data_IF_711955998014
#
_entry.id   IF_711955998014
#
_cell.length_a   1.000
_cell.length_b   1.000
_cell.length_c   1.000
_cell.angle_alpha   90.00
_cell.angle_beta   90.00
_cell.angle_gamma   90.00
#
_symmetry.space_group_name_H-M   'P 1'
#
loop_
_entity.id
_entity.type
_entity.pdbx_description
1 polymer ?
#
# COMPACT_ATOMS: atom_id res chain seq x y z
N UNK A 1 -0.98 -28.83 -0.47
CA UNK A 1 -0.87 -27.82 -1.44
C UNK A 1 -0.50 -26.75 -1.19
N UNK A 2 -0.41 -26.03 -0.04
CA UNK A 2 0.54 -25.05 0.86
C UNK A 2 2.12 -25.26 0.59
N UNK A 3 2.55 -26.11 0.76
CA UNK A 3 4.01 -26.26 0.75
C UNK A 3 4.33 -25.70 -1.09
N UNK A 4 3.36 -26.35 -2.12
CA UNK A 4 3.50 -25.76 -3.38
C UNK A 4 4.10 -24.68 -3.51
N UNK A 5 3.22 -23.46 -2.98
CA UNK A 5 2.59 -21.91 -3.36
C UNK A 5 4.17 -21.65 -3.07
N UNK A 6 4.32 -22.00 -1.55
CA UNK A 6 5.42 -21.21 -0.72
C UNK A 6 7.19 -21.66 -1.77
N UNK A 7 7.21 -22.93 -1.88
CA UNK A 7 8.49 -23.09 -2.33
C UNK A 7 8.27 -22.50 -4.26
N UNK A 8 7.14 -22.24 -4.53
CA UNK A 8 7.17 -21.60 -5.88
C UNK A 8 7.60 -19.88 -6.18
N UNK A 9 7.36 -19.36 -4.20
CA UNK A 9 7.07 -17.93 -3.93
C UNK A 9 8.76 -17.98 -4.29
N UNK A 10 9.78 -18.80 -3.09
CA UNK A 10 10.78 -18.55 -2.91
C UNK A 10 11.54 -18.83 -4.23
N UNK A 11 11.39 -19.71 -4.76
CA UNK A 11 12.03 -20.09 -6.09
C UNK A 11 12.10 -18.56 -7.51
N UNK A 12 11.08 -18.08 -7.01
CA UNK A 12 10.46 -16.95 -7.83
C UNK A 12 10.16 -17.63 -9.36
N UNK A 13 9.51 -18.62 -9.52
CA UNK A 13 8.99 -19.16 -10.22
C UNK A 13 7.16 -18.48 -10.78
N UNK A 14 6.92 -17.97 -9.93
CA UNK A 14 5.46 -17.02 -10.38
C UNK A 14 5.61 -15.40 -10.24
N UNK A 15 4.69 -15.17 -10.96
CA UNK A 15 5.07 -13.81 -11.62
C UNK A 15 3.20 -13.22 -10.98
N UNK A 16 2.60 -13.75 -10.35
CA UNK A 16 1.11 -13.29 -10.17
C UNK A 16 0.96 -14.10 -8.65
N UNK A 17 1.01 -13.98 -7.54
CA UNK A 17 0.99 -14.35 -6.16
C UNK A 17 -0.72 -14.39 -6.12
N UNK A 18 -1.30 -15.53 -6.32
CA UNK A 18 -3.06 -15.47 -6.50
C UNK A 18 -3.47 -15.88 -5.01
N UNK A 19 -4.21 -15.81 -3.69
CA UNK A 19 -4.74 -16.77 -2.47
C UNK A 19 -6.20 -16.56 -2.26
N UNK A 20 -6.32 -17.17 -2.29
CA UNK A 20 -8.36 -17.28 -2.38
C UNK A 20 -8.30 -18.81 -2.02
N UNK A 21 -9.33 -18.80 -0.66
CA UNK A 21 -10.12 -20.51 -0.47
C UNK A 21 -8.87 -21.04 0.02
N UNK A 22 -8.01 -20.57 0.94
CA UNK A 22 -6.57 -20.91 1.69
C UNK A 22 -7.25 -22.25 2.42
N UNK A 23 -6.70 -23.61 2.74
CA UNK A 23 -7.16 -24.19 3.96
C UNK A 23 -6.68 -23.82 5.30
N UNK A 24 -7.31 -23.91 6.13
CA UNK A 24 -7.08 -23.62 7.58
C UNK A 24 -5.58 -23.67 8.04
N UNK A 25 -5.31 -24.67 7.79
CA UNK A 25 -3.55 -25.12 8.02
C UNK A 25 -2.68 -24.39 7.55
N UNK A 26 -2.80 -23.42 6.07
CA UNK A 26 -2.21 -22.29 6.16
C UNK A 26 -1.72 -21.38 6.76
N UNK A 27 -2.79 -21.09 7.87
CA UNK A 27 -1.86 -20.01 8.25
C UNK A 27 -1.23 -20.25 9.59
N UNK A 28 -0.94 -21.50 9.66
CA UNK A 28 -0.14 -21.53 11.00
C UNK A 28 1.35 -21.76 10.18
N UNK A 29 1.24 -21.53 8.89
CA UNK A 29 2.80 -21.30 8.13
C UNK A 29 2.75 -19.72 7.75
N UNK A 30 2.32 -18.46 8.15
CA UNK A 30 2.19 -16.92 7.31
C UNK A 30 3.88 -16.64 7.57
N UNK A 31 4.58 -17.50 8.67
CA UNK A 31 5.73 -16.78 8.81
C UNK A 31 6.79 -17.35 7.53
N UNK A 32 6.58 -18.92 7.00
CA UNK A 32 6.94 -19.18 5.58
C UNK A 32 6.54 -18.37 4.47
N UNK A 33 5.27 -17.76 4.57
CA UNK A 33 5.15 -17.24 3.13
C UNK A 33 5.99 -15.93 3.13
N UNK A 34 5.59 -15.52 4.36
CA UNK A 34 6.09 -13.87 4.31
C UNK A 34 8.09 -14.29 4.11
N UNK A 35 8.70 -15.22 4.86
CA UNK A 35 9.82 -15.39 4.72
C UNK A 35 10.40 -15.41 2.58
N UNK A 36 9.64 -16.38 2.51
CA UNK A 36 9.47 -16.71 1.07
C UNK A 36 9.52 -15.54 -0.01
N UNK A 37 8.53 -14.33 0.19
CA UNK A 37 8.25 -12.93 -0.20
C UNK A 37 9.54 -12.26 -0.10
N UNK A 38 9.83 -12.33 0.78
CA UNK A 38 11.67 -11.56 1.27
C UNK A 38 12.46 -11.58 -0.11
N UNK A 39 12.35 -12.94 -0.31
CA UNK A 39 13.20 -13.62 -1.63
C UNK A 39 12.87 -13.39 -2.72
N UNK A 40 11.75 -13.26 -3.09
CA UNK A 40 10.98 -13.30 -4.63
C UNK A 40 11.01 -11.46 -5.38
N UNK A 41 11.89 -12.12 -6.55
CA UNK A 41 12.26 -11.17 -7.00
C UNK A 41 10.95 -11.17 -8.41
N UNK A 42 9.85 -12.35 -8.94
CA UNK A 42 9.52 -12.30 -10.28
C UNK A 42 7.86 -11.66 -9.78
N UNK A 43 7.57 -11.45 -8.53
CA UNK A 43 6.25 -11.05 -8.79
C UNK A 43 6.04 -9.90 -8.37
N UNK A 44 4.96 -9.12 -9.90
CA UNK A 44 4.25 -8.16 -10.22
C UNK A 44 2.86 -7.96 -9.69
N UNK A 45 2.44 -9.17 -9.41
CA UNK A 45 0.61 -9.08 -9.24
C UNK A 45 0.39 -9.83 -7.76
N UNK A 46 -0.47 -8.93 -6.58
CA UNK A 46 -0.65 -9.68 -5.65
C UNK A 46 -2.21 -9.42 -5.20
N UNK A 47 -2.55 -10.38 -5.90
CA UNK A 47 -4.36 -10.60 -5.11
C UNK A 47 -4.59 -11.82 -4.17
N UNK A 48 -5.39 -10.98 -2.86
CA UNK A 48 -5.33 -11.35 -1.65
C UNK A 48 -6.90 -11.42 -1.90
N UNK A 49 -8.05 -11.97 -2.24
CA UNK A 49 -9.73 -12.20 -2.68
C UNK A 49 -10.36 -13.00 -1.30
N UNK A 50 -11.29 -13.47 -1.86
CA UNK A 50 -12.27 -13.85 -0.85
C UNK A 50 -11.71 -13.56 0.89
N UNK A 51 -11.82 -14.81 1.82
CA UNK A 51 -11.12 -14.28 2.57
C UNK A 51 -10.52 -14.57 3.43
N UNK A 52 -9.31 -14.83 2.08
CA UNK A 52 -7.87 -15.24 2.34
C UNK A 52 -7.41 -14.23 4.08
N UNK A 53 -7.24 -12.61 3.82
CA UNK A 53 -6.86 -11.59 4.71
C UNK A 53 -7.68 -12.03 5.57
N UNK A 54 -9.34 -12.22 5.79
CA UNK A 54 -10.31 -12.35 6.87
C UNK A 54 -10.40 -13.16 7.85
N UNK A 55 -9.40 -14.69 6.99
CA UNK A 55 -9.05 -15.44 8.38
C UNK A 55 -8.05 -15.25 8.82
N UNK A 56 -6.61 -14.40 8.07
CA UNK A 56 -5.54 -14.47 8.95
C UNK A 56 -5.54 -13.33 10.31
N UNK A 57 -4.65 -13.64 11.34
CA UNK A 57 -4.71 -13.21 12.48
C UNK A 57 -4.59 -11.62 12.14
N UNK A 58 -4.65 -10.68 13.18
CA UNK A 58 -4.55 -9.36 12.83
C UNK A 58 -3.29 -8.82 13.13
N UNK A 59 -2.01 -9.66 13.64
CA UNK A 59 -0.77 -9.32 13.28
C UNK A 59 -0.43 -9.33 11.76
N UNK A 60 -0.49 -10.85 11.45
CA UNK A 60 0.01 -11.62 10.46
C UNK A 60 -1.15 -10.80 9.23
N UNK A 61 -1.93 -10.04 8.91
CA UNK A 61 -2.44 -9.04 7.81
C UNK A 61 -1.46 -8.10 7.90
N UNK A 62 -0.88 -7.85 8.79
CA UNK A 62 0.20 -6.68 8.76
C UNK A 62 1.48 -7.10 8.46
N UNK A 63 1.75 -7.72 8.55
CA UNK A 63 3.19 -8.83 8.02
C UNK A 63 3.52 -8.81 6.79
N UNK A 64 2.38 -9.64 6.27
CA UNK A 64 1.83 -10.06 5.07
C UNK A 64 2.04 -9.00 4.45
N UNK A 65 1.44 -8.00 4.49
CA UNK A 65 0.97 -6.89 3.93
C UNK A 65 2.31 -5.87 3.79
N UNK A 66 3.53 -5.74 4.91
CA UNK A 66 4.67 -5.22 4.99
C UNK A 66 5.37 -6.06 3.81
N UNK A 67 5.14 -7.70 3.70
CA UNK A 67 6.18 -7.96 3.18
C UNK A 67 6.13 -7.80 1.80
N UNK A 68 4.88 -7.74 1.11
CA UNK A 68 4.38 -8.03 -0.27
C UNK A 68 4.96 -6.57 -0.39
N UNK A 69 4.77 -5.49 0.55
CA UNK A 69 5.09 -4.24 -0.14
C UNK A 69 6.43 -3.78 -0.11
N UNK A 70 6.99 -4.85 0.40
CA UNK A 70 8.86 -4.85 -0.11
C UNK A 70 9.13 -5.43 -1.59
N UNK A 71 8.21 -6.23 -2.48
CA UNK A 71 8.84 -6.86 -3.61
C UNK A 71 9.04 -6.09 -4.47
N UNK A 72 10.19 -6.10 -5.05
CA UNK A 72 10.79 -4.92 -6.47
C UNK A 72 10.19 -4.62 -7.10
N UNK A 73 9.26 -5.56 -8.01
CA UNK A 73 9.02 -5.90 -8.95
C UNK A 73 7.26 -5.26 -9.02
N UNK A 74 6.86 -5.31 -7.57
CA UNK A 74 5.13 -5.28 -7.99
C UNK A 74 4.65 -4.12 -8.13
N UNK A 75 3.55 -4.43 -8.70
CA UNK A 75 2.69 -2.96 -9.71
C UNK A 75 1.13 -2.92 -9.70
N UNK A 76 0.89 -4.56 -9.08
CA UNK A 76 -0.46 -4.61 -9.42
C UNK A 76 -0.80 -5.61 -8.01
N UNK A 77 -2.12 -4.68 -6.86
CA UNK A 77 -2.43 -5.38 -5.65
C UNK A 77 -3.64 -5.17 -5.49
N UNK A 78 -4.31 -6.42 -5.37
CA UNK A 78 -5.89 -6.67 -4.86
C UNK A 78 -5.86 -6.77 -3.71
N UNK A 79 -6.67 -6.37 -2.82
CA UNK A 79 -6.96 -6.60 -1.24
C UNK A 79 -8.79 -6.79 -1.28
N UNK A 80 -8.95 -8.35 -1.02
CA UNK A 80 -10.35 -8.12 -0.37
C UNK A 80 -10.53 -8.48 0.80
N UNK A 81 -12.17 -8.02 1.36
CA UNK A 81 -13.07 -8.90 2.41
C UNK A 81 -12.24 -9.37 3.75
N UNK A 82 -11.36 -7.94 4.33
CA UNK A 82 -10.49 -7.96 5.19
C UNK A 82 -10.59 -6.47 6.34
N UNK A 83 -10.21 -6.61 7.28
CA UNK A 83 -9.97 -5.82 8.16
C UNK A 83 -8.23 -5.30 8.29
N UNK A 84 -8.29 -4.16 7.51
CA UNK A 84 -7.07 -3.93 7.02
C UNK A 84 -6.03 -2.42 7.83
N UNK A 85 -5.52 -2.94 8.79
CA UNK A 85 -5.10 -1.02 9.36
C UNK A 85 -4.67 0.52 8.28
N UNK A 86 -5.33 1.29 8.25
CA UNK A 86 -4.91 1.97 7.62
C UNK A 86 -3.40 2.70 7.47
N UNK A 87 -2.97 2.15 8.07
CA UNK A 87 -0.72 2.34 8.53
C UNK A 87 -0.28 0.66 7.57
N UNK A 88 -1.37 0.05 7.51
CA UNK A 88 -0.43 -1.25 6.68
C UNK A 88 -0.31 -0.90 5.22
N UNK A 89 -1.70 -0.64 4.97
CA UNK A 89 -2.19 -0.19 3.52
C UNK A 89 -1.07 1.27 3.19
N UNK A 90 -0.84 2.53 4.18
CA UNK A 90 0.32 3.46 3.95
C UNK A 90 1.80 3.24 3.90
N UNK A 91 2.46 1.95 5.07
CA UNK A 91 3.37 1.29 4.33
C UNK A 91 3.75 0.52 2.80
N UNK A 92 2.54 -0.35 2.58
CA UNK A 92 1.73 -0.78 1.05
C UNK A 92 2.59 0.66 -0.01
N UNK A 93 1.49 1.36 0.28
CA UNK A 93 1.90 2.60 -0.78
C UNK A 93 3.26 3.00 -1.07
N UNK A 94 3.79 3.40 0.51
CA UNK A 94 4.97 4.23 0.41
C UNK A 94 6.05 2.84 0.04
N UNK A 95 6.17 1.63 0.14
CA UNK A 95 6.97 0.90 -0.19
C UNK A 95 7.22 0.57 -1.35
N UNK A 96 5.86 0.33 -1.79
CA UNK A 96 5.83 -0.45 -3.39
C UNK A 96 6.14 0.40 -4.22
N UNK A 97 7.17 1.21 -5.07
CA UNK A 97 7.62 2.16 -5.40
C UNK A 97 7.00 2.44 -7.27
N UNK A 98 7.40 0.96 -7.41
CA UNK A 98 6.33 0.22 -8.79
C UNK A 98 5.05 0.39 -8.90
N UNK A 99 4.11 0.79 -7.63
CA UNK A 99 2.64 0.34 -7.52
C UNK A 99 1.90 1.58 -9.05
N UNK A 100 1.22 0.43 -9.54
CA UNK A 100 0.71 1.23 -10.64
C UNK A 100 -1.03 0.88 -10.42
N UNK A 101 -1.36 -0.26 -9.88
CA UNK A 101 -2.81 -0.45 -9.90
C UNK A 101 -2.99 -0.98 -8.08
N UNK A 102 -3.81 -0.21 -7.72
CA UNK A 102 -4.24 -0.93 -6.22
C UNK A 102 -6.10 -0.81 -6.27
N UNK A 103 -6.46 -2.00 -5.83
CA UNK A 103 -7.88 -2.26 -6.08
C UNK A 103 -7.78 -2.53 -4.69
N UNK A 104 -8.80 -1.92 -3.49
CA UNK A 104 -9.93 -2.03 -2.29
C UNK A 104 -10.90 -2.76 -2.44
N UNK A 105 -11.53 -3.66 -1.84
CA UNK A 105 -12.93 -4.22 -2.17
C UNK A 105 -13.32 -4.69 -0.42
N UNK A 106 -14.21 -4.29 -0.08
CA UNK A 106 -15.02 -4.62 0.80
C UNK A 106 -14.30 -4.51 1.84
N UNK A 107 -13.16 -3.80 2.58
CA UNK A 107 -12.46 -3.69 3.59
C UNK A 107 -12.96 -2.63 4.25
N UNK A 108 -12.85 -3.26 5.21
CA UNK A 108 -13.02 -2.12 6.44
C UNK A 108 -11.73 -1.73 7.30
N UNK A 109 -11.23 -0.75 6.97
CA UNK A 109 -10.12 0.51 7.24
C UNK A 109 -10.27 0.90 8.50
N UNK A 110 -9.25 0.36 9.47
CA UNK A 110 -9.16 0.78 10.80
C UNK A 110 -7.83 2.03 11.12
N UNK A 111 -7.96 2.82 11.41
CA UNK A 111 -7.31 3.80 12.13
C UNK A 111 -7.46 4.81 13.01
N UNK A 112 -7.28 5.70 13.34
CA UNK A 112 -7.37 7.10 13.71
C UNK A 112 -7.67 8.08 12.49
N UNK A 113 -8.24 8.83 12.72
CA UNK A 113 -7.78 9.91 11.61
C UNK A 113 -6.08 10.89 10.87
N UNK A 114 -5.35 10.86 11.75
CA UNK A 114 -4.37 10.58 11.53
C UNK A 114 -3.99 10.07 10.88
N UNK A 115 -4.24 8.19 10.62
CA UNK A 115 -3.97 7.21 9.70
C UNK A 115 -4.30 7.23 8.92
N UNK A 116 -5.21 8.09 8.45
CA UNK A 116 -6.70 8.25 7.36
C UNK A 116 -5.73 9.19 6.67
N UNK A 117 -5.42 10.46 7.07
CA UNK A 117 -4.88 11.84 6.46
C UNK A 117 -3.09 11.02 5.74
N UNK A 118 -2.57 10.09 7.02
CA UNK A 118 -1.11 9.36 6.12
C UNK A 118 -1.47 8.56 5.16
N UNK A 119 -2.56 7.82 5.15
CA UNK A 119 -2.41 6.77 3.62
C UNK A 119 -3.22 8.02 2.30
N UNK A 120 -4.07 8.83 2.59
CA UNK A 120 -3.92 10.01 1.68
C UNK A 120 -3.08 10.36 1.32
N UNK A 121 -2.24 10.98 2.29
CA UNK A 121 -1.23 11.97 1.43
C UNK A 121 0.05 10.56 1.06
N UNK A 122 -0.16 9.47 1.57
CA UNK A 122 0.64 8.63 0.67
C UNK A 122 0.46 7.94 -0.41
N UNK A 123 -0.98 8.11 -0.98
CA UNK A 123 -1.41 7.87 -2.03
C UNK A 123 -1.58 9.42 -3.02
N UNK A 124 -1.91 10.19 -2.81
CA UNK A 124 -1.53 11.49 -3.01
C UNK A 124 0.00 11.43 -4.12
N UNK A 125 0.80 11.33 -3.09
CA UNK A 125 2.26 11.60 -3.45
C UNK A 125 2.83 10.26 -4.09
N UNK A 126 1.94 8.71 -4.58
CA UNK A 126 2.85 7.98 -4.78
C UNK A 126 3.04 7.61 -6.39
N UNK A 127 4.12 8.69 -6.89
CA UNK A 127 4.03 8.89 -8.30
C UNK A 127 3.82 7.92 -9.37
N UNK A 128 3.78 6.84 -9.34
CA UNK A 128 3.65 5.69 -10.29
C UNK A 128 1.65 4.94 -10.20
N UNK A 129 0.99 5.41 -9.35
CA UNK A 129 -0.43 4.56 -9.49
C UNK A 129 -1.44 5.35 -10.53
N UNK A 130 -1.47 4.69 -11.24
CA UNK A 130 -2.64 4.83 -12.15
C UNK A 130 -3.81 4.80 -12.18
N UNK A 131 -3.82 3.44 -11.41
CA UNK A 131 -5.57 2.67 -10.85
C UNK A 131 -5.85 2.82 -9.75
N UNK A 132 -6.68 3.24 -9.28
CA UNK A 132 -6.83 3.63 -7.81
C UNK A 132 -8.45 3.18 -7.12
N UNK A 133 -8.72 2.02 -7.10
CA UNK A 133 -10.36 1.93 -6.59
C UNK A 133 -10.91 1.22 -4.91
N UNK A 134 -11.76 2.02 -4.54
CA UNK A 134 -12.13 1.17 -3.05
C UNK A 134 -13.43 1.05 -3.36
N UNK A 135 -13.99 0.19 -3.20
CA UNK A 135 -15.32 -1.03 -3.62
C UNK A 135 -15.89 -1.17 -2.39
N UNK A 136 -17.43 -0.79 -1.53
CA UNK A 136 -17.38 -1.46 -0.57
C UNK A 136 -16.81 -1.01 0.82
N UNK A 137 -16.09 -0.13 1.22
CA UNK A 137 -14.87 0.20 2.03
C UNK A 137 -15.60 1.27 2.89
N UNK A 138 -15.29 0.82 3.77
CA UNK A 138 -15.93 1.32 5.60
C UNK A 138 -14.84 1.73 6.51
N UNK A 139 -15.14 2.40 7.47
CA UNK A 139 -13.81 2.93 8.79
C UNK A 139 -15.07 1.91 9.78
N UNK A 140 -14.42 1.68 10.77
CA UNK A 140 -15.81 1.19 11.85
C UNK A 140 -15.31 2.51 12.60
N UNK A 141 -15.07 3.41 12.49
CA UNK A 141 -14.94 4.88 13.58
C UNK A 141 -16.24 5.92 12.83
N UNK A 142 -17.26 5.94 13.48
CA UNK A 142 -17.95 7.33 13.15
C UNK A 142 -16.81 8.65 12.91
N UNK A 143 -17.41 8.87 11.99
CA UNK A 143 -16.69 10.63 11.66
C UNK A 143 -15.49 10.23 10.77
N UNK A 144 -15.09 9.35 10.57
CA UNK A 144 -13.75 9.29 10.07
C UNK A 144 -14.38 9.35 8.31
N UNK A 145 -14.12 10.07 7.16
CA UNK A 145 -14.24 9.63 5.61
C UNK A 145 -13.29 9.57 5.12
N UNK A 146 -14.01 8.22 4.38
CA UNK A 146 -12.84 7.62 3.48
C UNK A 146 -13.19 7.97 2.24
N UNK A 147 -13.56 9.04 2.07
CA UNK A 147 -13.93 9.56 0.87
C UNK A 147 -12.83 10.68 0.34
N UNK A 148 -11.88 10.77 1.07
CA UNK A 148 -10.64 11.85 1.31
C UNK A 148 -9.41 10.85 0.22
N UNK A 149 -9.41 9.72 1.37
CA UNK A 149 -8.70 8.31 0.61
C UNK A 149 -9.34 8.00 -0.81
N UNK A 150 -10.36 7.83 -1.27
CA UNK A 150 -11.37 8.04 -2.57
C UNK A 150 -10.25 8.57 -3.45
N UNK A 151 -11.07 10.44 -3.15
CA UNK A 151 -10.25 11.23 -4.37
C UNK A 151 -8.35 11.41 -3.91
N UNK A 152 -7.97 11.13 -3.30
CA UNK A 152 -6.74 10.97 -3.46
C UNK A 152 -5.95 9.93 -4.40
N UNK A 153 -6.48 8.31 -4.51
CA UNK A 153 -5.53 7.74 -5.25
C UNK A 153 -6.08 7.85 -6.72
N UNK A 154 -7.73 8.88 -6.80
CA UNK A 154 -8.14 8.91 -8.10
C UNK A 154 -7.90 10.09 -8.75
N UNK A 155 -7.06 11.41 -8.16
CA UNK A 155 -6.64 12.24 -8.29
C UNK A 155 -5.71 12.43 -9.50
N UNK A 156 -5.87 13.42 -10.60
CA UNK A 156 -5.48 13.31 -11.45
C UNK A 156 -3.82 13.97 -11.32
N UNK A 157 -2.56 12.94 -11.54
CA UNK A 157 -1.86 13.42 -11.52
C UNK A 157 -1.47 14.37 -12.42
N UNK A 158 -1.34 15.53 -12.10
CA UNK A 158 -0.35 16.43 -12.63
C UNK A 158 0.71 16.71 -13.77
N UNK A 159 0.41 16.99 -15.00
CA UNK A 159 2.26 16.23 -15.48
C UNK A 159 3.27 17.45 -14.87
N UNK A 160 4.14 17.43 -14.24
CA UNK A 160 5.02 18.31 -13.74
C UNK A 160 4.72 19.87 -13.64
N UNK A 161 3.93 20.22 -13.06
CA UNK A 161 4.44 21.64 -12.47
C UNK A 161 5.03 21.64 -11.51
N UNK A 162 6.68 21.87 -11.36
CA UNK A 162 7.82 21.83 -10.56
C UNK A 162 7.29 23.44 -9.51
N UNK A 163 6.80 23.25 -8.33
CA UNK A 163 6.70 24.36 -7.95
C UNK A 163 8.19 25.13 -7.51
N UNK A 164 8.37 25.99 -8.64
CA UNK A 164 9.60 26.41 -8.49
C UNK A 164 9.61 27.72 -7.12
N UNK A 165 10.47 27.16 -6.07
CA UNK A 165 10.91 27.78 -5.03
C UNK A 165 11.54 29.11 -5.32
N UNK A 166 10.50 30.02 -5.78
CA UNK A 166 10.89 31.39 -6.03
C UNK A 166 11.24 31.90 -4.56
N UNK A 167 13.35 31.42 -4.71
CA UNK A 167 14.07 32.03 -3.59
C UNK A 167 14.29 33.83 -3.87
N UNK A 168 13.44 34.38 -3.37
CA UNK A 168 13.37 35.68 -3.33
C UNK A 168 14.99 36.15 -3.35
N UNK A 169 15.16 37.09 -4.35
CA UNK A 169 16.86 37.30 -3.88
C UNK A 169 16.92 38.25 -2.93
N UNK A 170 17.96 37.58 -1.85
CA UNK A 170 18.45 38.61 -0.74
C UNK A 170 19.12 39.74 -1.14
N UNK A 171 18.09 41.39 -1.53
CA UNK A 171 19.19 41.97 -1.61
C UNK A 171 20.13 42.94 -0.42
N UNK A 172 21.25 42.60 -1.03
CA UNK A 172 22.69 43.13 0.03
C UNK A 172 21.86 44.99 0.19
N UNK A 173 22.21 45.40 1.31
CA UNK A 173 22.03 46.76 1.28
C UNK A 173 22.38 47.19 2.69
N UNK A 174 24.39 47.61 1.90
CA UNK A 174 25.10 48.23 2.10
C UNK A 174 24.98 49.59 2.59
N UNK A 175 24.94 49.91 3.82
CA UNK A 175 25.10 50.95 4.13
C UNK A 175 25.25 51.63 5.60
N UNK A 176 26.66 52.24 5.25
CA UNK A 176 27.61 52.83 6.05
C UNK A 176 26.91 54.02 6.19
N UNK A 177 27.02 54.59 8.05
CA UNK A 177 27.33 56.17 7.96
C UNK A 177 27.86 56.04 9.38
N UNK A 178 28.54 57.14 9.58
CA UNK A 178 29.95 57.37 9.78
C UNK A 178 29.55 58.52 11.21
N UNK A 179 29.86 58.58 12.28
CA UNK A 179 29.71 59.93 13.03
C UNK A 179 29.69 59.82 14.38
#
# INVERSE_FOLDING_TARGET
MVHSIITKVQNSEIDILSLKDIPDDFYEDVDELVNALSSNTSIHTVKFTDDFLGCAYGKDRCTLLEAVSKLPNLQVVTLANSLLRATALTTLVKNAKGLKVLHLKEIVVQGLDRDIDALEAALYQHAFLKDFSMMDCKSPLEGVDLDRVSRAGTAPRGSGGNPAVDVGAVSDNSSAIAA
#
